data_IF_334813161831
#
_entry.id   IF_334813161831
#
_cell.length_a   1.000
_cell.length_b   1.000
_cell.length_c   1.000
_cell.angle_alpha   90.00
_cell.angle_beta   90.00
_cell.angle_gamma   90.00
#
_symmetry.space_group_name_H-M   'P 1'
#
loop_
_entity.id
_entity.type
_entity.pdbx_description
1 polymer ?
#
# COMPACT_ATOMS: atom_id res chain seq x y z
N UNK A 1 -10.71 -11.81 -34.22
CA UNK A 1 -10.03 -9.99 -33.98
C UNK A 1 -11.47 -9.50 -33.12
N UNK A 2 -10.74 -9.68 -31.83
CA UNK A 2 -11.91 -8.69 -30.99
C UNK A 2 -11.00 -8.12 -30.06
N UNK A 3 -11.16 -6.89 -30.17
CA UNK A 3 -10.35 -6.00 -29.27
C UNK A 3 -11.53 -6.00 -27.97
N UNK A 4 -11.12 -6.48 -26.79
CA UNK A 4 -11.40 -6.08 -25.47
C UNK A 4 -11.61 -4.98 -25.37
N UNK A 5 -11.91 -3.80 -24.32
CA UNK A 5 -12.49 -2.72 -24.30
C UNK A 5 -11.49 -1.91 -22.99
N UNK A 6 -10.05 -1.21 -23.70
CA UNK A 6 -9.26 -0.51 -22.53
C UNK A 6 -10.29 0.43 -21.10
N UNK A 7 -10.70 -0.72 -20.14
CA UNK A 7 -11.24 0.28 -19.35
C UNK A 7 -9.95 0.04 -17.60
N UNK A 8 -9.03 0.28 -18.22
CA UNK A 8 -7.61 0.46 -17.35
C UNK A 8 -7.42 1.73 -17.12
N UNK A 9 -8.30 2.55 -16.87
CA UNK A 9 -8.37 3.76 -16.65
C UNK A 9 -8.47 4.82 -16.05
N UNK A 10 -9.66 4.62 -15.37
CA UNK A 10 -10.50 5.22 -14.29
C UNK A 10 -11.26 5.11 -12.70
N UNK A 11 -10.37 3.66 -12.51
CA UNK A 11 -10.62 2.87 -11.18
C UNK A 11 -9.45 3.26 -10.47
N UNK A 12 -8.25 3.96 -10.58
CA UNK A 12 -7.05 3.77 -9.75
C UNK A 12 -7.20 5.00 -9.29
N UNK A 13 -8.51 5.90 -9.08
CA UNK A 13 -8.70 7.23 -8.25
C UNK A 13 -10.06 7.09 -7.08
N UNK A 14 -10.28 5.41 -6.51
CA UNK A 14 -11.01 5.66 -5.43
C UNK A 14 -9.82 4.62 -4.70
N UNK A 15 -9.03 5.47 -3.88
CA UNK A 15 -8.89 4.43 -2.52
C UNK A 15 -10.17 4.66 -2.23
N UNK A 16 -10.95 3.27 -2.23
CA UNK A 16 -11.93 3.16 -1.02
C UNK A 16 -11.84 4.34 0.08
N UNK A 17 -12.53 4.72 0.85
CA UNK A 17 -12.45 5.34 1.61
C UNK A 17 -12.36 4.89 2.98
N UNK A 18 -12.44 3.54 3.07
CA UNK A 18 -11.56 2.34 3.89
C UNK A 18 -10.82 1.29 3.81
N UNK A 19 -10.10 1.94 3.20
CA UNK A 19 -8.79 1.25 2.51
C UNK A 19 -7.61 1.42 3.53
N UNK A 20 -7.70 2.51 4.43
CA UNK A 20 -6.84 3.16 5.50
C UNK A 20 -6.26 2.41 6.22
N UNK A 21 -8.23 1.74 6.79
CA UNK A 21 -7.76 0.85 8.30
C UNK A 21 -7.44 -0.55 8.21
N UNK A 22 -7.29 -1.46 6.60
CA UNK A 22 -7.01 -2.55 6.38
C UNK A 22 -5.32 -2.30 6.39
N UNK A 23 -4.70 -1.49 5.74
CA UNK A 23 -3.30 -1.15 5.39
C UNK A 23 -2.68 -0.59 6.70
N UNK A 24 -3.25 -0.07 7.61
CA UNK A 24 -2.73 0.50 9.32
C UNK A 24 -2.91 -0.67 10.08
N UNK A 25 -3.62 -1.62 10.12
CA UNK A 25 -3.67 -3.45 10.14
C UNK A 25 -2.29 -4.06 10.05
N UNK A 26 -2.09 -4.14 8.47
CA UNK A 26 -1.49 -4.88 8.17
C UNK A 26 0.28 -4.28 8.51
N UNK A 27 0.15 -2.82 8.21
CA UNK A 27 1.51 -2.31 8.89
C UNK A 27 1.69 -2.13 10.37
N UNK A 28 0.59 -2.34 10.78
CA UNK A 28 1.08 -2.36 12.58
C UNK A 28 1.52 -4.10 12.77
N UNK A 29 0.55 -5.11 12.39
CA UNK A 29 0.91 -6.40 13.01
C UNK A 29 2.34 -6.74 11.32
N UNK A 30 2.50 -6.49 10.63
CA UNK A 30 4.26 -6.79 10.32
C UNK A 30 5.20 -6.06 10.69
N UNK A 31 4.37 -4.95 11.69
CA UNK A 31 6.20 -4.53 12.54
C UNK A 31 6.48 -5.13 13.92
N UNK A 32 5.77 -6.52 14.23
CA UNK A 32 5.30 -6.99 15.35
C UNK A 32 6.78 -7.85 15.38
N UNK A 33 6.45 -8.58 13.75
CA UNK A 33 7.37 -9.64 13.13
C UNK A 33 8.41 -9.28 12.43
N UNK A 34 8.81 -8.19 11.08
CA UNK A 34 9.47 -7.75 10.66
C UNK A 34 9.41 -6.20 10.49
N UNK A 35 10.60 -5.91 10.46
CA UNK A 35 10.62 -4.15 10.41
C UNK A 35 10.84 -3.69 9.31
N UNK A 36 11.24 -4.75 8.16
CA UNK A 36 11.12 -4.45 6.76
C UNK A 36 10.90 -5.64 6.22
N UNK A 37 9.69 -5.02 5.39
CA UNK A 37 8.94 -5.93 5.23
C UNK A 37 9.04 -5.87 3.54
N UNK A 38 8.66 -6.77 3.02
CA UNK A 38 8.35 -6.42 1.45
C UNK A 38 6.80 -6.46 1.41
N UNK A 39 6.84 -6.29 -0.51
CA UNK A 39 5.22 -5.87 -0.40
C UNK A 39 4.47 -6.85 -0.59
N UNK A 40 4.64 -8.25 -0.40
CA UNK A 40 4.33 -9.47 -0.57
C UNK A 40 3.59 -9.77 1.22
N UNK A 41 5.06 -9.70 1.89
CA UNK A 41 4.43 -9.90 3.19
C UNK A 41 3.29 -8.66 3.63
N UNK A 42 3.10 -7.96 3.31
CA UNK A 42 2.62 -6.78 3.74
C UNK A 42 1.17 -6.61 3.28
N UNK A 43 1.16 -7.44 1.90
CA UNK A 43 -0.13 -7.50 0.93
C UNK A 43 -1.13 -8.99 1.97
N UNK A 44 0.06 -10.38 2.57
CA UNK A 44 -0.61 -11.43 2.90
C UNK A 44 -0.95 -11.16 4.41
N UNK A 45 -1.24 -9.43 5.15
CA UNK A 45 -2.12 -9.37 6.08
C UNK A 45 -3.33 -9.01 5.69
N UNK A 46 -3.22 -8.73 4.33
CA UNK A 46 -5.18 -8.32 3.82
C UNK A 46 -5.83 -9.66 3.86
N UNK A 47 -6.56 -9.36 4.99
CA UNK A 47 -7.80 -10.65 4.31
C UNK A 47 -8.81 -10.61 3.68
N UNK A 48 -8.87 -9.60 3.30
CA UNK A 48 -9.66 -9.20 2.05
C UNK A 48 -9.13 -7.99 1.04
N UNK A 49 -8.02 -8.23 0.60
CA UNK A 49 -7.20 -7.24 -0.04
C UNK A 49 -8.23 -6.35 -1.31
N UNK A 50 -8.36 -5.03 -0.73
CA UNK A 50 -9.29 -4.02 -1.73
C UNK A 50 -8.31 -3.56 -2.32
N UNK A 51 -7.27 -4.11 -3.08
CA UNK A 51 -6.39 -3.39 -4.45
C UNK A 51 -5.65 -5.01 -4.44
N UNK A 52 -5.75 -5.01 -6.36
CA UNK A 52 -4.81 -6.11 -6.90
C UNK A 52 -3.06 -5.69 -5.98
N UNK A 53 -2.53 -6.68 -6.45
CA UNK A 53 -0.94 -7.12 -5.84
C UNK A 53 -0.25 -6.17 -6.47
N UNK A 54 -0.67 -5.47 -7.52
CA UNK A 54 -0.16 -4.26 -8.37
C UNK A 54 -0.04 -2.78 -7.97
N UNK A 55 -1.41 -2.86 -7.85
CA UNK A 55 -1.77 -1.85 -6.87
C UNK A 55 -1.22 -1.07 -5.86
N UNK A 56 -1.28 -2.88 -4.74
CA UNK A 56 -0.98 -2.78 -3.97
C UNK A 56 0.33 -2.03 -3.70
N UNK A 57 1.28 -2.67 -4.72
CA UNK A 57 2.82 -2.19 -5.15
C UNK A 57 2.59 -0.81 -5.53
N UNK A 58 1.82 0.06 -5.96
CA UNK A 58 1.74 1.16 -6.37
C UNK A 58 1.60 2.28 -5.51
N UNK A 59 0.48 1.63 -4.25
CA UNK A 59 0.14 2.39 -3.00
C UNK A 59 1.18 2.18 -2.50
N UNK A 60 2.14 1.40 -1.78
CA UNK A 60 3.31 1.73 -1.43
C UNK A 60 4.15 2.75 -1.59
N UNK A 61 4.60 2.64 -3.19
CA UNK A 61 5.39 3.26 -3.63
C UNK A 61 5.01 4.95 -3.61
N UNK A 62 3.58 5.20 -3.59
CA UNK A 62 2.73 6.56 -2.99
C UNK A 62 3.34 6.82 -1.46
N UNK A 63 3.20 6.05 -0.66
CA UNK A 63 3.50 5.88 0.64
C UNK A 63 4.49 6.19 0.93
N UNK A 64 6.02 5.85 0.54
CA UNK A 64 7.08 6.57 0.30
C UNK A 64 7.63 7.57 -0.69
N UNK A 65 6.87 7.95 -1.32
CA UNK A 65 6.77 9.42 -1.72
C UNK A 65 6.34 10.56 -0.74
N UNK A 66 5.50 10.33 -0.26
CA UNK A 66 4.77 10.65 0.55
C UNK A 66 5.25 10.61 1.89
N UNK A 67 6.58 10.40 2.54
CA UNK A 67 7.31 10.09 3.22
C UNK A 67 6.76 9.48 4.90
N UNK A 68 5.45 8.59 4.47
CA UNK A 68 5.25 7.97 5.48
C UNK A 68 5.49 6.66 5.59
N UNK A 69 6.14 6.00 4.56
CA UNK A 69 7.17 4.94 4.96
C UNK A 69 8.69 5.10 4.59
N UNK A 70 9.08 4.69 4.64
CA UNK A 70 10.79 4.96 4.24
C UNK A 70 11.02 3.30 3.04
N UNK A 71 11.62 3.50 2.16
CA UNK A 71 12.38 1.96 1.28
C UNK A 71 13.59 2.30 1.57
N UNK A 72 13.76 0.86 2.84
CA UNK A 72 14.66 0.44 3.36
C UNK A 72 15.37 0.20 2.08
N UNK A 73 15.36 -0.81 1.17
CA UNK A 73 15.83 -1.43 0.02
C UNK A 73 15.01 -1.69 -0.98
N UNK A 74 16.17 -1.10 -2.40
CA UNK A 74 15.18 -0.95 -3.92
C UNK A 74 15.69 -2.36 -4.12
N UNK A 75 14.68 -3.33 -4.81
CA UNK A 75 14.91 -4.54 -5.75
C UNK A 75 14.23 -4.51 -6.94
N UNK A 76 14.65 -5.02 -8.02
CA UNK A 76 13.57 -5.16 -9.16
C UNK A 76 12.16 -6.25 -8.76
N UNK A 77 12.39 -6.69 -7.89
CA UNK A 77 11.15 -7.80 -7.83
C UNK A 77 10.92 -7.79 -6.01
N UNK A 78 11.60 -7.07 -4.82
CA UNK A 78 11.75 -7.26 -4.16
C UNK A 78 12.05 -6.01 -3.21
N UNK A 79 11.02 -5.19 -3.39
CA UNK A 79 11.36 -3.99 -2.51
C UNK A 79 11.44 -4.05 -1.07
N UNK A 80 12.30 -3.61 -0.23
CA UNK A 80 12.03 -4.09 1.05
C UNK A 80 11.60 -2.43 1.72
N UNK A 81 10.48 -2.34 2.74
CA UNK A 81 9.90 -0.83 3.12
C UNK A 81 10.53 -1.05 4.32
N UNK A 82 10.77 -0.01 5.18
CA UNK A 82 10.81 0.76 6.57
C UNK A 82 9.37 0.88 7.02
N UNK A 83 9.29 0.62 8.12
CA UNK A 83 7.90 0.90 9.00
C UNK A 83 7.88 1.28 10.13
N UNK A 84 9.29 1.26 10.67
CA UNK A 84 9.36 1.86 12.02
C UNK A 84 8.81 2.76 12.30
N UNK A 85 9.03 3.59 11.22
CA UNK A 85 8.87 4.99 11.71
C UNK A 85 7.40 6.02 11.31
N UNK A 86 6.76 4.64 10.73
CA UNK A 86 5.18 5.06 10.40
C UNK A 86 4.60 5.56 11.52
N UNK A 87 3.50 6.38 11.49
CA UNK A 87 2.17 7.06 12.76
C UNK A 87 1.26 6.37 11.55
N UNK A 88 0.11 6.36 12.67
CA UNK A 88 -1.04 6.26 11.85
C UNK A 88 -1.68 7.43 11.81
N UNK A 89 -1.48 8.41 12.32
CA UNK A 89 -1.98 9.71 11.89
C UNK A 89 -1.70 10.37 10.55
N UNK A 90 -0.23 10.14 9.76
CA UNK A 90 -0.15 9.86 8.61
C UNK A 90 -0.96 9.59 7.54
N UNK A 91 -1.29 8.08 7.56
CA UNK A 91 -2.50 7.90 7.12
C UNK A 91 -4.33 8.48 7.15
N UNK A 92 -4.48 8.74 8.41
CA UNK A 92 -5.71 9.30 8.63
C UNK A 92 -5.79 10.78 7.94
N UNK A 93 -5.09 11.38 8.09
CA UNK A 93 -4.65 12.62 7.10
C UNK A 93 -4.54 12.37 5.51
N UNK A 94 -3.72 11.56 5.08
CA UNK A 94 -4.11 10.53 4.06
C UNK A 94 -5.16 10.62 3.36
N UNK A 95 -5.81 9.92 4.13
CA UNK A 95 -7.51 9.52 3.83
C UNK A 95 -8.41 10.53 3.97
N UNK A 96 -8.27 11.78 4.65
CA UNK A 96 -8.98 12.95 5.11
C UNK A 96 -8.68 13.82 3.58
N UNK A 97 -7.45 13.65 3.56
CA UNK A 97 -7.08 14.52 1.89
C UNK A 97 -7.85 13.96 0.61
N UNK A 98 -8.21 12.68 0.21
CA UNK A 98 -8.42 11.97 -0.28
C UNK A 98 -10.14 11.61 -0.55
N UNK A 99 -10.73 12.16 0.69
CA UNK A 99 -12.35 12.35 0.69
C UNK A 99 -12.83 13.29 0.10
#
# INVERSE_FOLDING_TARGET
MRRTPHGEGDAVLIIAPHAAEPLVAALYEERRHTPYPTSRQLDAHLEDPPLPARTFGRLLALLVELEIIELYTERSSANRYDIRAYDAVDLDELETLLA
#
